data_IF_586236645597
#
_entry.id   IF_586236645597
#
_cell.length_a   1.000
_cell.length_b   1.000
_cell.length_c   1.000
_cell.angle_alpha   90.00
_cell.angle_beta   90.00
_cell.angle_gamma   90.00
#
_symmetry.space_group_name_H-M   'P 1'
#
loop_
_entity.id
_entity.type
_entity.pdbx_description
1 polymer ?
#
# COMPACT_ATOMS: atom_id res chain seq x y z
N UNK A 1 16.20 -25.50 -19.70
CA UNK A 1 15.37 -24.76 -20.89
C UNK A 1 15.04 -23.46 -20.15
N UNK A 2 15.15 -22.60 -21.02
CA UNK A 2 15.61 -21.53 -20.52
C UNK A 2 13.73 -20.67 -20.48
N UNK A 3 13.46 -19.77 -19.28
CA UNK A 3 12.14 -19.69 -19.08
C UNK A 3 12.06 -17.89 -19.93
N UNK A 4 11.16 -17.92 -20.44
CA UNK A 4 10.68 -16.29 -21.06
C UNK A 4 10.51 -15.33 -19.75
N UNK A 5 10.05 -15.66 -18.94
CA UNK A 5 9.18 -14.46 -18.12
C UNK A 5 9.32 -15.30 -16.53
N UNK A 6 9.39 -14.51 -15.37
CA UNK A 6 9.06 -14.80 -13.88
C UNK A 6 7.82 -15.60 -14.19
N UNK A 7 6.79 -15.23 -14.32
CA UNK A 7 5.51 -15.67 -14.90
C UNK A 7 5.28 -17.03 -14.77
N UNK A 8 6.08 -16.80 -16.49
CA UNK A 8 6.35 -18.51 -16.57
C UNK A 8 7.05 -19.48 -15.41
N UNK A 9 8.52 -18.87 -15.27
CA UNK A 9 8.74 -19.83 -14.37
C UNK A 9 7.99 -20.23 -13.41
N UNK A 10 7.47 -19.01 -12.10
CA UNK A 10 6.31 -19.75 -11.15
C UNK A 10 5.45 -20.05 -11.72
N UNK A 11 4.95 -20.27 -12.67
CA UNK A 11 3.74 -21.35 -12.96
C UNK A 11 4.42 -22.79 -13.86
N UNK A 12 4.98 -22.88 -13.78
CA UNK A 12 5.59 -24.15 -14.60
C UNK A 12 6.45 -25.03 -13.07
N UNK A 13 6.90 -23.96 -12.09
CA UNK A 13 7.20 -24.58 -10.84
C UNK A 13 6.08 -24.77 -10.04
N UNK A 14 4.60 -25.12 -10.65
CA UNK A 14 3.30 -25.20 -9.83
C UNK A 14 3.26 -23.95 -8.54
N UNK A 15 4.22 -23.20 -8.32
CA UNK A 15 3.75 -22.60 -7.30
C UNK A 15 2.91 -21.42 -7.02
N UNK A 16 2.08 -21.28 -8.44
CA UNK A 16 0.93 -20.20 -9.17
C UNK A 16 -0.20 -21.02 -8.21
N UNK A 17 -0.62 -20.53 -6.79
CA UNK A 17 -2.03 -20.74 -6.39
C UNK A 17 -2.91 -19.31 -5.87
N UNK A 18 -4.01 -19.96 -5.48
CA UNK A 18 -5.08 -19.02 -4.59
C UNK A 18 -4.06 -18.23 -3.50
N UNK A 19 -2.80 -19.13 -3.01
CA UNK A 19 -2.08 -18.48 -1.76
C UNK A 19 -0.80 -17.33 -2.32
N UNK A 20 -0.79 -17.79 -3.52
CA UNK A 20 -0.19 -16.44 -3.69
C UNK A 20 0.44 -14.69 -3.48
N UNK A 21 0.84 -14.59 -3.01
CA UNK A 21 0.88 -12.57 -3.20
C UNK A 21 1.77 -12.61 -4.13
N UNK A 22 1.58 -11.89 -5.28
CA UNK A 22 2.31 -11.56 -6.04
C UNK A 22 2.62 -9.46 -6.15
N UNK A 23 4.15 -9.03 -5.60
CA UNK A 23 4.84 -7.62 -5.43
C UNK A 23 4.28 -7.24 -6.82
N UNK A 24 3.92 -5.80 -7.22
CA UNK A 24 4.61 -4.88 -8.11
C UNK A 24 3.34 -5.03 -9.40
N UNK A 25 3.47 -6.26 -10.28
CA UNK A 25 3.10 -6.61 -11.44
C UNK A 25 2.91 -5.60 -12.47
N UNK A 26 4.07 -5.10 -12.37
CA UNK A 26 4.32 -3.82 -13.34
C UNK A 26 4.48 -4.10 -14.66
N UNK A 27 5.08 -5.06 -14.77
CA UNK A 27 5.83 -5.45 -16.09
C UNK A 27 4.97 -6.47 -16.90
N UNK A 28 4.12 -6.44 -16.42
CA UNK A 28 3.75 -7.93 -17.46
C UNK A 28 2.92 -7.94 -18.61
N UNK A 29 2.78 -8.88 -19.67
CA UNK A 29 2.06 -9.05 -20.37
C UNK A 29 0.44 -9.49 -20.79
N UNK A 30 -0.25 -8.99 -21.10
CA UNK A 30 -1.47 -9.43 -21.41
C UNK A 30 -1.31 -11.23 -21.03
N UNK A 31 -0.58 -11.88 -21.59
CA UNK A 31 -0.61 -13.66 -21.65
C UNK A 31 -0.16 -13.92 -20.01
N UNK A 32 0.52 -13.27 -19.39
CA UNK A 32 0.94 -13.30 -18.25
C UNK A 32 -0.16 -12.89 -16.93
N UNK A 33 -0.62 -11.75 -17.02
CA UNK A 33 -1.72 -11.44 -15.87
C UNK A 33 -2.59 -12.26 -16.09
N UNK A 34 -3.36 -13.13 -17.55
CA UNK A 34 -4.34 -14.16 -17.50
C UNK A 34 -3.91 -15.58 -16.91
N UNK A 35 -2.48 -16.07 -16.64
CA UNK A 35 -1.82 -16.91 -16.08
C UNK A 35 -1.55 -17.05 -14.86
N UNK A 36 -1.47 -15.57 -14.05
CA UNK A 36 -1.65 -15.29 -13.04
C UNK A 36 -3.16 -15.10 -12.29
N UNK A 37 -4.22 -14.48 -13.36
CA UNK A 37 -5.16 -14.31 -12.73
C UNK A 37 -6.29 -15.70 -12.93
N UNK A 38 -5.84 -16.66 -13.49
CA UNK A 38 -5.86 -17.82 -13.90
C UNK A 38 -6.38 -18.53 -11.95
N UNK A 39 -4.79 -18.57 -11.51
CA UNK A 39 -4.48 -18.88 -9.91
C UNK A 39 -5.39 -18.15 -9.08
N UNK A 40 -6.19 -17.09 -9.19
CA UNK A 40 -6.23 -16.33 -8.33
C UNK A 40 -5.95 -15.82 -7.16
N UNK A 41 -4.40 -15.33 -7.81
CA UNK A 41 -3.36 -15.23 -6.68
C UNK A 41 -3.96 -13.26 -6.68
N UNK A 42 -3.34 -13.05 -5.11
CA UNK A 42 -3.76 -11.80 -4.61
C UNK A 42 -2.53 -11.34 -5.26
N UNK A 43 -2.40 -9.96 -6.11
CA UNK A 43 -1.29 -8.68 -6.29
C UNK A 43 -1.40 -7.48 -5.28
N UNK A 44 0.01 -7.27 -4.86
CA UNK A 44 0.14 -6.67 -3.91
C UNK A 44 0.56 -5.11 -4.91
N UNK A 45 -0.09 -4.27 -4.64
CA UNK A 45 -0.02 -2.63 -5.82
C UNK A 45 0.85 -1.78 -4.97
N UNK A 46 2.06 -1.20 -5.55
CA UNK A 46 2.49 -0.50 -4.68
C UNK A 46 2.65 1.13 -5.66
N UNK A 47 1.54 1.73 -5.51
CA UNK A 47 1.29 2.72 -6.04
C UNK A 47 2.60 4.09 -6.37
N UNK A 48 2.97 4.30 -5.02
CA UNK A 48 3.72 5.44 -4.76
C UNK A 48 5.21 4.88 -5.72
N UNK A 49 5.94 4.26 -5.26
CA UNK A 49 7.02 3.46 -6.34
C UNK A 49 6.79 3.55 -8.08
N UNK A 50 5.09 2.84 -8.14
CA UNK A 50 5.07 2.62 -9.64
C UNK A 50 5.05 4.44 -9.77
N UNK A 51 4.32 5.19 -8.92
CA UNK A 51 4.72 6.67 -9.80
C UNK A 51 5.72 6.98 -9.82
N UNK A 52 6.71 7.00 -9.05
CA UNK A 52 8.54 7.25 -8.80
C UNK A 52 9.19 6.62 -10.27
N UNK A 53 8.56 5.32 -10.53
CA UNK A 53 9.59 4.69 -11.58
C UNK A 53 8.73 5.27 -12.84
N UNK A 54 7.57 5.32 -12.99
CA UNK A 54 6.86 5.74 -14.06
C UNK A 54 6.14 4.60 -14.77
N UNK A 55 6.15 3.36 -13.97
CA UNK A 55 5.56 2.44 -14.72
C UNK A 55 4.49 1.34 -13.33
N UNK A 56 3.19 1.41 -13.79
CA UNK A 56 2.31 1.11 -13.01
C UNK A 56 1.61 -0.06 -13.97
N UNK A 57 1.50 -1.23 -12.64
CA UNK A 57 0.45 -1.78 -13.19
C UNK A 57 -0.85 -1.55 -13.45
N UNK A 58 -1.46 -2.32 -14.08
CA UNK A 58 -2.47 -2.31 -14.68
C UNK A 58 -3.87 -3.31 -13.75
N UNK A 59 -4.17 -2.33 -12.94
CA UNK A 59 -5.43 -2.65 -11.77
C UNK A 59 -6.42 -3.34 -12.54
N UNK A 60 -7.38 -2.50 -13.36
CA UNK A 60 -8.70 -3.11 -13.95
C UNK A 60 -8.12 -4.45 -14.76
N UNK A 61 -7.22 -4.48 -16.07
CA UNK A 61 -6.69 -6.01 -16.17
C UNK A 61 -6.82 -7.26 -15.33
N UNK A 62 -5.76 -6.61 -14.55
CA UNK A 62 -5.41 -7.79 -13.44
C UNK A 62 -6.58 -8.28 -12.25
N UNK A 63 -7.32 -7.56 -12.42
CA UNK A 63 -8.87 -7.72 -11.79
C UNK A 63 -9.55 -8.34 -12.25
N UNK A 64 -9.93 -8.20 -13.79
CA UNK A 64 -10.87 -8.70 -14.72
C UNK A 64 -10.07 -10.21 -15.32
N UNK A 65 -8.74 -10.45 -14.81
CA UNK A 65 -7.88 -11.94 -15.18
C UNK A 65 -8.03 -12.71 -14.07
N UNK A 66 -9.12 -12.39 -12.78
CA UNK A 66 -9.04 -12.77 -11.65
C UNK A 66 -8.71 -12.40 -10.50
N UNK A 67 -7.35 -11.50 -10.70
CA UNK A 67 -6.23 -11.16 -9.38
C UNK A 67 -7.23 -10.58 -8.40
N UNK A 68 -6.86 -11.17 -7.11
CA UNK A 68 -7.50 -9.90 -6.45
C UNK A 68 -5.94 -8.88 -5.65
N UNK A 69 -6.50 -7.89 -6.01
CA UNK A 69 -5.59 -6.55 -5.74
C UNK A 69 -5.82 -6.18 -4.35
N UNK A 70 -4.57 -5.99 -3.81
CA UNK A 70 -4.14 -5.36 -2.64
C UNK A 70 -3.00 -4.24 -2.44
N UNK A 71 -3.34 -3.39 -1.79
CA UNK A 71 -2.71 -2.21 -1.55
C UNK A 71 -1.03 -2.38 -0.99
N UNK A 72 0.14 -1.85 -1.21
CA UNK A 72 1.26 -1.69 -0.04
C UNK A 72 1.95 -0.67 -0.17
N UNK A 73 2.88 -0.42 0.65
CA UNK A 73 3.75 1.04 0.55
C UNK A 73 5.04 1.03 -0.49
N UNK A 74 5.39 -0.33 0.21
CA UNK A 74 6.72 -0.29 -0.14
C UNK A 74 7.78 0.54 0.38
N UNK A 75 8.80 1.16 -0.15
CA UNK A 75 9.85 2.06 0.53
C UNK A 75 9.76 3.56 0.50
N UNK A 76 8.26 3.87 -0.03
CA UNK A 76 8.28 5.26 -0.68
C UNK A 76 7.02 5.67 0.36
N UNK A 77 6.64 5.31 0.68
CA UNK A 77 5.34 6.09 1.59
C UNK A 77 4.51 5.22 2.57
N UNK A 78 4.98 5.71 3.85
CA UNK A 78 3.95 4.98 4.92
C UNK A 78 2.85 5.23 5.30
N UNK A 79 1.94 6.06 4.23
CA UNK A 79 0.79 6.41 4.86
C UNK A 79 -0.17 5.75 3.96
N UNK A 80 -0.98 5.06 4.77
CA UNK A 80 -1.48 4.32 3.52
C UNK A 80 -3.03 4.81 3.15
N UNK A 81 -3.49 6.18 3.30
CA UNK A 81 -4.40 7.23 3.22
C UNK A 81 -3.81 7.55 1.46
N UNK A 82 -2.35 7.73 1.38
CA UNK A 82 -1.66 8.43 0.35
C UNK A 82 -1.62 7.52 -0.81
N UNK A 83 -1.05 6.19 -0.11
CA UNK A 83 -0.89 4.74 -1.32
C UNK A 83 -2.36 4.79 -1.67
N UNK A 84 -3.57 4.49 -0.91
CA UNK A 84 -5.04 4.21 -1.77
C UNK A 84 -5.63 5.76 -3.13
N UNK A 85 -5.44 6.95 -2.30
CA UNK A 85 -5.30 8.15 -3.14
C UNK A 85 -4.64 8.04 -4.36
N UNK A 86 -3.04 7.50 -4.23
CA UNK A 86 -2.36 7.37 -5.07
C UNK A 86 -2.68 6.25 -6.24
N UNK A 87 -3.55 5.07 -5.62
CA UNK A 87 -3.74 3.76 -6.35
C UNK A 87 -4.92 4.15 -7.43
N UNK A 88 -5.72 4.95 -7.08
CA UNK A 88 -7.11 5.45 -7.36
C UNK A 88 -6.91 6.91 -8.51
N UNK A 89 -5.93 7.61 -8.13
CA UNK A 89 -5.54 8.18 -9.37
C UNK A 89 -4.76 7.74 -10.22
N UNK A 90 -4.20 7.20 -9.88
CA UNK A 90 -3.08 6.50 -11.15
C UNK A 90 -3.82 5.54 -12.46
N UNK A 91 -4.44 5.01 -11.54
CA UNK A 91 -5.79 3.80 -12.33
C UNK A 91 -6.64 4.60 -12.96
N UNK A 92 -7.11 5.70 -12.81
CA UNK A 92 -7.76 7.01 -13.51
C UNK A 92 -7.24 7.02 -14.88
N UNK A 93 -6.20 7.86 -14.45
CA UNK A 93 -5.48 8.18 -15.47
C UNK A 93 -5.01 7.61 -16.43
N UNK A 94 -4.47 6.17 -16.11
CA UNK A 94 -4.08 4.97 -17.20
C UNK A 94 -5.31 4.76 -18.14
N UNK A 95 -6.43 4.70 -17.16
CA UNK A 95 -8.19 4.59 -17.98
C UNK A 95 -8.72 5.33 -18.84
N UNK A 96 -8.05 6.56 -18.81
CA UNK A 96 -8.92 7.69 -19.34
C UNK A 96 -9.92 8.26 -18.44
N UNK A 97 -10.62 7.19 -17.49
CA UNK A 97 -12.20 7.38 -16.79
C UNK A 97 -11.67 8.14 -15.10
N UNK A 98 -12.65 9.00 -15.11
CA UNK A 98 -12.19 9.73 -14.07
C UNK A 98 -13.10 9.16 -12.84
N UNK A 99 -14.17 8.46 -13.08
CA UNK A 99 -15.10 7.43 -12.31
C UNK A 99 -14.55 6.47 -11.72
N UNK A 100 -13.88 5.54 -12.55
CA UNK A 100 -13.77 4.51 -11.86
C UNK A 100 -11.88 3.95 -12.15
N UNK A 101 -11.61 3.65 -11.23
CA UNK A 101 -12.45 2.81 -9.93
C UNK A 101 -12.80 4.27 -9.54
N UNK A 102 -13.93 3.22 -8.00
CA UNK A 102 -14.72 4.33 -7.07
C UNK A 102 -13.76 4.40 -5.80
N UNK A 103 -14.18 5.32 -4.88
CA UNK A 103 -13.47 5.29 -4.09
C UNK A 103 -12.96 4.37 -2.91
N UNK A 104 -14.40 3.56 -2.95
CA UNK A 104 -15.35 2.36 -2.17
C UNK A 104 -14.38 1.30 -2.39
N UNK A 105 -14.06 0.92 -3.97
CA UNK A 105 -13.08 0.05 -4.46
C UNK A 105 -11.92 0.14 -3.73
N UNK A 106 -10.93 1.23 -4.09
CA UNK A 106 -9.81 1.65 -3.57
C UNK A 106 -9.92 1.56 -2.05
N UNK A 107 -10.59 1.90 -1.68
CA UNK A 107 -10.92 1.70 0.36
C UNK A 107 -11.10 -0.18 -0.05
N UNK A 108 -11.40 -0.67 0.17
CA UNK A 108 -11.60 -2.35 -0.12
C UNK A 108 -10.03 -3.12 -0.03
N UNK A 109 -9.06 -2.21 -1.31
CA UNK A 109 -7.44 -2.65 -1.77
C UNK A 109 -6.80 -2.36 -0.87
N UNK A 110 -7.34 -1.40 -0.35
CA UNK A 110 -6.41 -1.14 0.84
C UNK A 110 -7.03 -1.61 2.51
N UNK A 111 -7.76 -2.47 2.53
CA UNK A 111 -8.70 -3.38 4.02
C UNK A 111 -8.77 -4.48 3.59
N UNK A 112 -10.24 -4.71 2.84
CA UNK A 112 -11.03 -6.68 3.15
C UNK A 112 -10.07 -7.11 1.95
N UNK A 113 -9.21 -6.37 1.07
CA UNK A 113 -8.58 -7.70 0.42
C UNK A 113 -7.72 -7.54 0.73
N UNK A 114 -6.63 -6.87 1.60
CA UNK A 114 -5.95 -7.38 2.18
C UNK A 114 -5.68 -8.50 2.88
N UNK A 115 -6.81 -8.31 4.04
CA UNK A 115 -7.15 -9.80 5.21
C UNK A 115 -7.23 -10.86 4.03
N UNK A 116 -8.37 -10.73 2.96
CA UNK A 116 -8.65 -11.96 2.18
C UNK A 116 -6.98 -12.74 1.47
N UNK A 117 -6.20 -11.68 1.09
CA UNK A 117 -4.94 -12.32 0.43
C UNK A 117 -4.05 -13.19 1.64
N UNK A 118 -4.32 -12.72 2.70
CA UNK A 118 -3.64 -13.32 3.85
C UNK A 118 -4.65 -14.67 4.34
N UNK A 119 -5.77 -14.73 3.72
CA UNK A 119 -6.52 -15.96 4.36
C UNK A 119 -7.56 -15.97 5.55
N UNK A 120 -7.35 -14.28 6.04
CA UNK A 120 -8.09 -14.41 7.26
C UNK A 120 -9.44 -13.49 7.28
N UNK A 121 -10.45 -14.53 7.69
CA UNK A 121 -11.81 -14.40 7.03
C UNK A 121 -12.51 -13.02 7.74
N UNK A 122 -11.70 -13.17 9.31
CA UNK A 122 -12.76 -12.29 10.32
C UNK A 122 -11.80 -11.22 10.69
N UNK A 123 -11.70 -10.27 9.15
CA UNK A 123 -11.20 -9.20 9.27
C UNK A 123 -11.11 -8.04 7.99
N UNK A 124 -11.13 -7.12 8.26
CA UNK A 124 -11.21 -5.97 6.50
C UNK A 124 -12.35 -5.13 7.03
N UNK A 125 -13.20 -5.61 7.35
CA UNK A 125 -14.99 -5.02 8.13
C UNK A 125 -14.69 -4.84 9.37
N UNK A 126 -15.96 -3.93 9.81
CA UNK A 126 -16.67 -4.27 10.79
C UNK A 126 -18.04 -4.67 11.16
N UNK A 127 -17.76 -5.67 11.92
CA UNK A 127 -18.83 -6.55 11.93
C UNK A 127 -18.79 -7.73 13.31
N UNK A 128 -20.34 -7.80 13.94
CA UNK A 128 -20.09 -8.35 15.16
C UNK A 128 -19.10 -10.10 15.06
N UNK A 129 -18.14 -9.92 15.79
CA UNK A 129 -17.11 -11.65 15.85
C UNK A 129 -16.10 -11.00 15.13
N UNK A 130 -15.98 -9.99 13.89
CA UNK A 130 -14.80 -10.39 13.56
C UNK A 130 -13.69 -8.71 14.25
N UNK A 131 -12.47 -9.30 13.78
CA UNK A 131 -11.29 -8.94 14.59
C UNK A 131 -11.69 -7.20 14.82
N UNK A 132 -11.30 -6.75 16.08
CA UNK A 132 -11.36 -5.05 16.23
C UNK A 132 -10.02 -4.75 15.61
N UNK A 133 -9.82 -4.59 14.08
CA UNK A 133 -8.94 -4.15 13.79
C UNK A 133 -9.37 -2.70 12.67
N UNK A 134 -9.41 -1.76 13.30
CA UNK A 134 -9.90 0.05 12.88
C UNK A 134 -9.25 1.04 12.86
N UNK A 135 -9.26 1.84 12.23
CA UNK A 135 -8.87 3.26 12.74
C UNK A 135 -10.08 4.19 12.89
N UNK A 136 -9.28 5.53 13.21
CA UNK A 136 -11.19 6.56 14.31
C UNK A 136 -10.41 7.57 13.24
N UNK A 137 -10.88 8.50 12.42
CA UNK A 137 -10.64 9.38 11.71
C UNK A 137 -11.14 10.28 11.76
N UNK A 138 -10.82 11.48 12.28
CA UNK A 138 -11.85 13.10 12.57
C UNK A 138 -11.91 13.93 11.20
N UNK A 139 -13.43 13.75 11.24
CA UNK A 139 -13.82 14.31 10.04
C UNK A 139 -13.66 15.83 9.94
N UNK A 140 -13.85 16.80 10.73
CA UNK A 140 -14.56 18.27 11.71
C UNK A 140 -13.27 19.01 10.97
N UNK A 141 -12.22 18.35 10.14
CA UNK A 141 -11.11 19.13 9.46
C UNK A 141 -11.59 19.79 8.19
N UNK A 142 -10.90 21.29 8.16
CA UNK A 142 -11.58 22.37 7.02
C UNK A 142 -11.66 21.47 5.92
N UNK A 143 -10.47 20.52 5.49
CA UNK A 143 -10.26 20.00 3.93
C UNK A 143 -11.63 18.89 3.91
N UNK A 144 -12.01 18.17 4.96
CA UNK A 144 -12.97 16.79 5.11
C UNK A 144 -14.53 17.38 5.35
N UNK A 145 -14.67 18.59 5.33
CA UNK A 145 -15.88 19.23 5.68
C UNK A 145 -16.63 20.00 4.16
N UNK A 146 -17.96 19.05 3.85
CA UNK A 146 -18.82 18.53 4.16
C UNK A 146 -18.86 17.44 4.16
N UNK A 147 -18.26 16.49 5.11
CA UNK A 147 -18.14 15.05 4.64
C UNK A 147 -19.97 14.32 4.17
N UNK A 148 -20.34 14.64 3.52
CA UNK A 148 -21.48 13.84 2.90
C UNK A 148 -21.12 12.61 2.15
N UNK A 149 -20.23 12.47 1.63
CA UNK A 149 -19.83 10.78 0.80
C UNK A 149 -18.37 10.90 1.97
N UNK A 150 -18.46 10.47 3.06
CA UNK A 150 -17.21 10.07 3.78
C UNK A 150 -16.17 8.98 3.02
N UNK A 151 -16.45 8.08 2.80
CA UNK A 151 -15.53 7.19 2.13
C UNK A 151 -14.91 8.25 0.65
N UNK A 152 -15.91 8.86 -0.16
CA UNK A 152 -15.49 9.58 -1.19
C UNK A 152 -14.66 10.42 -0.57
N UNK A 153 -14.75 11.50 0.53
CA UNK A 153 -14.34 12.87 1.00
C UNK A 153 -13.07 12.26 1.96
N UNK A 154 -12.75 10.74 2.46
CA UNK A 154 -11.67 10.81 2.66
C UNK A 154 -10.71 10.30 1.88
N UNK A 155 -11.16 9.39 1.09
CA UNK A 155 -10.26 8.64 0.08
C UNK A 155 -9.57 9.68 -0.55
N UNK A 156 -10.37 11.21 -1.32
CA UNK A 156 -9.32 11.79 -2.17
C UNK A 156 -8.79 13.34 -1.25
N UNK A 157 -9.42 13.63 -0.04
CA UNK A 157 -8.78 14.36 0.77
C UNK A 157 -8.30 14.23 1.87
N UNK A 158 -8.58 12.91 2.32
CA UNK A 158 -8.01 12.70 3.85
C UNK A 158 -6.42 12.60 3.99
N UNK A 159 -6.09 12.85 5.60
CA UNK A 159 -4.54 12.93 5.62
C UNK A 159 -4.13 11.99 6.08
N UNK A 160 -2.96 11.38 6.77
CA UNK A 160 -2.81 10.54 7.72
C UNK A 160 -2.73 11.24 9.25
N UNK A 161 -2.77 12.15 9.31
CA UNK A 161 -2.91 12.80 10.39
C UNK A 161 -4.25 13.33 10.86
N UNK A 162 -5.25 12.64 10.00
CA UNK A 162 -6.65 12.80 10.06
C UNK A 162 -7.58 11.47 11.32
N UNK A 163 -5.91 10.79 11.15
CA UNK A 163 -6.46 9.34 11.95
C UNK A 163 -6.06 9.52 13.31
N UNK A 164 -6.90 9.40 14.05
CA UNK A 164 -6.43 9.85 15.41
C UNK A 164 -6.69 8.53 16.35
N UNK A 165 -6.59 7.41 16.13
CA UNK A 165 -6.65 6.29 16.97
C UNK A 165 -6.66 4.97 15.79
N UNK A 166 -6.09 3.97 16.33
CA UNK A 166 -5.37 2.84 15.91
C UNK A 166 -5.63 2.01 16.86
N UNK A 167 -6.73 0.76 16.14
CA UNK A 167 -6.64 -0.03 17.33
C UNK A 167 -6.54 -1.79 16.30
N UNK A 168 -6.30 -2.62 16.97
CA UNK A 168 -5.47 -3.52 16.18
C UNK A 168 -5.74 -4.97 17.39
N UNK A 169 -6.53 -5.78 16.95
CA UNK A 169 -6.82 -7.28 17.93
C UNK A 169 -7.57 -6.73 18.81
N UNK A 170 -8.26 -5.59 18.71
CA UNK A 170 -8.72 -5.18 20.05
C UNK A 170 -8.28 -4.67 21.02
N UNK A 171 -6.92 -3.71 20.82
CA UNK A 171 -5.68 -3.72 21.18
C UNK A 171 -5.63 -1.96 20.58
N UNK A 172 -5.79 -0.94 21.56
CA UNK A 172 -5.52 0.58 21.36
C UNK A 172 -3.77 0.46 20.89
N UNK A 173 -3.14 0.58 19.73
CA UNK A 173 -1.92 0.90 19.53
C UNK A 173 -1.40 2.62 19.18
N UNK A 174 -2.48 3.24 18.96
CA UNK A 174 -2.34 4.75 18.98
C UNK A 174 -3.49 5.14 19.35
N UNK A 175 -3.58 6.09 20.17
CA UNK A 175 -4.71 6.74 20.75
C UNK A 175 -4.30 9.03 20.99
N UNK A 176 -5.23 9.25 20.42
CA UNK A 176 -4.64 11.19 20.20
C UNK A 176 -3.60 11.00 19.85
N UNK A 177 -3.22 10.76 18.49
CA UNK A 177 -2.19 11.28 17.47
C UNK A 177 -0.79 10.37 18.40
N UNK A 178 -0.83 9.60 19.76
CA UNK A 178 0.31 9.17 20.23
C UNK A 178 0.07 7.69 20.56
N UNK A 179 1.69 7.12 20.23
CA UNK A 179 2.03 5.75 19.98
C UNK A 179 1.90 5.02 21.17
N UNK A 180 0.95 4.23 21.61
CA UNK A 180 1.30 3.04 22.54
C UNK A 180 2.30 2.28 23.17
N UNK A 181 3.17 1.71 22.67
CA UNK A 181 3.35 0.55 22.13
C UNK A 181 5.14 0.67 21.45
N UNK A 182 5.41 2.04 21.87
CA UNK A 182 6.64 2.34 21.67
C UNK A 182 7.23 3.66 22.18
N UNK A 183 8.32 3.97 22.81
CA UNK A 183 8.92 5.51 22.43
C UNK A 183 9.22 6.24 21.46
N UNK A 184 8.33 6.66 20.31
CA UNK A 184 8.47 7.26 19.26
C UNK A 184 9.61 8.46 19.41
N UNK A 185 9.57 9.41 20.51
CA UNK A 185 11.01 10.32 20.11
C UNK A 185 12.16 9.49 20.29
N UNK A 186 12.09 8.13 21.31
CA UNK A 186 13.56 8.08 21.42
C UNK A 186 13.54 7.22 20.13
N UNK A 187 12.87 6.61 19.45
CA UNK A 187 13.21 5.71 18.05
C UNK A 187 13.42 6.83 16.98
N UNK A 188 12.70 7.75 16.88
CA UNK A 188 13.35 9.10 15.71
C UNK A 188 14.84 9.77 16.23
N UNK A 189 14.85 9.39 17.52
CA UNK A 189 16.58 9.81 17.88
C UNK A 189 17.26 9.20 17.64
N UNK A 190 17.22 8.03 17.84
CA UNK A 190 18.30 6.71 17.41
C UNK A 190 18.37 6.63 15.46
N UNK A 191 16.87 6.10 15.20
CA UNK A 191 16.84 6.33 13.60
C UNK A 191 17.93 7.42 12.72
N UNK A 192 17.79 8.42 13.40
CA UNK A 192 18.65 9.90 13.18
C UNK A 192 19.92 9.59 13.34
N UNK A 193 20.46 9.52 14.41
CA UNK A 193 22.02 8.89 14.59
C UNK A 193 22.54 8.10 14.32
N UNK A 194 21.80 7.10 13.87
CA UNK A 194 22.26 5.66 12.94
C UNK A 194 22.02 6.09 11.66
N UNK A 195 21.02 6.48 10.81
CA UNK A 195 20.95 7.07 9.66
C UNK A 195 22.47 8.18 9.00
N UNK A 196 22.86 9.41 10.15
CA UNK A 196 23.84 10.23 10.11
C UNK A 196 25.53 9.13 10.31
N UNK A 197 25.61 8.61 10.82
CA UNK A 197 26.29 7.70 10.93
C UNK A 197 26.72 6.79 9.50
N UNK A 198 25.80 6.06 9.53
CA UNK A 198 25.43 5.08 8.05
C UNK A 198 26.15 6.15 6.62
N UNK A 199 25.79 7.44 6.85
CA UNK A 199 26.01 8.29 5.48
C UNK A 199 27.35 8.77 5.87
N UNK A 200 28.14 9.38 7.41
CA UNK A 200 29.18 9.71 7.12
C UNK A 200 30.49 8.44 6.38
N UNK A 201 29.82 7.37 7.03
CA UNK A 201 31.04 6.18 6.43
C UNK A 201 30.61 6.02 5.30
N UNK A 202 29.80 6.19 4.51
CA UNK A 202 29.49 5.71 3.27
C UNK A 202 30.16 7.07 2.16
N UNK A 203 30.73 8.23 2.83
CA UNK A 203 31.31 9.13 1.93
C UNK A 203 32.86 9.14 2.24
N UNK A 204 33.14 8.37 3.52
CA UNK A 204 34.77 7.84 3.80
C UNK A 204 34.86 7.00 2.78
N UNK A 205 34.28 6.03 2.36
CA UNK A 205 34.05 4.88 1.58
C UNK A 205 34.24 5.54 -0.23
N UNK A 206 33.13 6.68 -0.07
CA UNK A 206 32.90 7.26 -1.70
C UNK A 206 32.85 8.61 -1.21
N UNK A 207 33.98 9.04 -1.45
CA UNK A 207 34.45 10.46 -1.54
C UNK A 207 34.09 11.15 -2.59
N UNK A 208 34.41 10.48 -4.03
CA UNK A 208 33.26 10.83 -5.40
C UNK A 208 31.49 11.47 -5.46
N UNK A 209 30.68 10.78 -4.36
CA UNK A 209 29.80 10.58 -4.15
C UNK A 209 29.03 12.44 -3.66
N UNK A 210 28.15 13.49 -3.56
CA UNK A 210 27.91 14.75 -3.74
C UNK A 210 27.42 14.42 -2.26
N UNK A 211 28.42 15.44 -1.30
CA UNK A 211 27.44 15.17 0.30
C UNK A 211 26.66 16.28 0.41
N UNK A 212 24.90 15.62 0.82
CA UNK A 212 24.31 16.33 1.23
C UNK A 212 24.42 17.56 2.26
N UNK A 213 23.78 18.68 1.76
CA UNK A 213 23.96 20.14 2.89
C UNK A 213 24.01 19.44 4.44
N UNK A 214 23.03 18.85 4.84
CA UNK A 214 22.68 18.34 6.08
C UNK A 214 23.45 17.56 6.83
N UNK A 215 24.28 17.06 5.91
CA UNK A 215 26.02 16.54 6.80
C UNK A 215 27.29 17.04 6.66
N UNK A 216 27.35 18.58 6.32
CA UNK A 216 28.39 19.34 7.20
C UNK A 216 28.41 19.52 8.44
#
# INVERSE_FOLDING_TARGET
MLFRSPTEYVARTGFLSDRLVAAHCRCMTAEEERVLGASRAAVAVNPAIAARRGLAARIDELERAGCLITLGTDNMAEDMVEVVRTALFMERVRRGDGRNPTPEEALAWATRNGYRALGVADGGWLAPGNRADLIVVNLTKPHLVPALRVVSCFVHQGQAADVEAVMVDGRWIMRNHRVLTMDEGAIVTEAERIARTAWRELFERRPDLPRPPGLR
#
